data_IF_877158431627
#
_entry.id   IF_877158431627
#
_cell.length_a   1.000
_cell.length_b   1.000
_cell.length_c   1.000
_cell.angle_alpha   90.00
_cell.angle_beta   90.00
_cell.angle_gamma   90.00
#
_symmetry.space_group_name_H-M   'P 1'
#
loop_
_entity.id
_entity.type
_entity.pdbx_description
1 polymer ?
#
# COMPACT_ATOMS: atom_id res chain seq x y z
N UNK A 1 -13.97 -13.59 6.75
CA UNK A 1 -14.27 -11.69 6.44
C UNK A 1 -13.18 -11.15 6.14
N UNK A 2 -12.94 -11.14 4.74
CA UNK A 2 -11.67 -10.55 4.89
C UNK A 2 -11.10 -9.24 4.71
N UNK A 3 -9.72 -8.94 5.24
CA UNK A 3 -9.50 -7.47 5.80
C UNK A 3 -9.78 -6.45 4.54
N UNK A 4 -9.65 -5.26 5.59
CA UNK A 4 -10.35 -4.28 4.64
C UNK A 4 -8.86 -3.31 4.22
N UNK A 5 -7.79 -3.55 4.92
CA UNK A 5 -6.31 -2.60 5.21
C UNK A 5 -4.96 -3.85 5.08
N UNK A 6 -4.42 -3.45 4.30
CA UNK A 6 -3.54 -4.38 4.68
C UNK A 6 -1.85 -3.45 5.29
N UNK A 7 -1.23 -3.47 5.71
CA UNK A 7 0.01 -2.90 6.20
C UNK A 7 1.11 -2.97 5.72
N UNK A 8 2.01 -1.82 5.96
CA UNK A 8 3.69 -2.47 4.87
C UNK A 8 3.95 -3.17 4.26
N UNK A 9 4.15 -4.04 5.36
CA UNK A 9 4.70 -5.61 5.32
C UNK A 9 4.14 -6.37 3.96
N UNK A 10 2.60 -6.39 4.63
CA UNK A 10 1.72 -7.18 4.12
C UNK A 10 1.57 -6.56 2.24
N UNK A 11 1.12 -5.52 1.69
CA UNK A 11 1.39 -4.86 0.85
C UNK A 11 2.30 -4.82 0.05
N UNK A 12 3.60 -5.23 0.31
CA UNK A 12 4.77 -5.71 -0.18
C UNK A 12 4.84 -6.78 -0.70
N UNK A 13 4.48 -7.39 0.35
CA UNK A 13 4.40 -9.11 0.03
C UNK A 13 3.38 -9.27 -1.15
N UNK A 14 1.73 -8.46 -1.16
CA UNK A 14 0.55 -8.71 -2.36
C UNK A 14 1.64 -7.65 -3.71
N UNK A 15 2.05 -7.13 -3.60
CA UNK A 15 2.54 -6.24 -4.87
C UNK A 15 4.24 -7.50 -5.30
N UNK A 16 4.97 -8.21 -4.22
CA UNK A 16 6.22 -8.22 -4.72
C UNK A 16 7.19 -8.08 -4.83
N UNK A 17 6.48 -6.66 -4.16
CA UNK A 17 7.75 -5.65 -3.87
C UNK A 17 8.35 -5.57 -2.11
N UNK A 18 9.69 -4.51 -2.34
CA UNK A 18 10.27 -4.36 -1.13
C UNK A 18 9.60 -3.27 -0.41
N UNK A 19 9.71 -3.69 0.83
CA UNK A 19 8.59 -2.75 2.02
C UNK A 19 9.77 -1.35 1.86
N UNK A 20 10.93 -1.06 1.69
CA UNK A 20 11.00 -0.05 1.62
C UNK A 20 10.34 0.91 0.13
N UNK A 21 10.38 0.13 -0.90
CA UNK A 21 9.57 0.87 -2.03
C UNK A 21 8.53 1.18 -1.57
N UNK A 22 7.61 0.53 -0.48
CA UNK A 22 6.13 0.78 -0.11
C UNK A 22 6.25 2.40 0.92
N UNK A 23 7.35 2.27 1.57
CA UNK A 23 7.73 3.36 2.17
C UNK A 23 7.78 4.58 1.74
N UNK A 24 8.85 4.33 0.15
CA UNK A 24 9.56 5.28 -0.17
C UNK A 24 8.83 5.88 -1.31
N UNK A 25 8.17 5.10 -2.22
CA UNK A 25 8.29 5.04 -3.65
C UNK A 25 6.38 5.10 -3.90
N UNK A 26 5.95 4.16 -2.68
CA UNK A 26 4.21 4.19 -3.29
C UNK A 26 3.54 5.07 -3.62
N UNK A 27 3.54 6.21 -2.55
CA UNK A 27 2.88 7.69 -2.83
C UNK A 27 3.11 8.40 -4.00
N UNK A 28 4.41 8.14 -4.68
CA UNK A 28 4.79 8.68 -5.75
C UNK A 28 4.03 8.26 -7.07
N UNK A 29 3.91 6.96 -6.73
CA UNK A 29 3.82 5.79 -8.44
C UNK A 29 2.09 5.82 -7.88
N UNK A 30 1.58 6.97 -7.19
CA UNK A 30 -0.19 6.80 -7.28
C UNK A 30 -0.89 5.78 -6.33
N UNK A 31 0.07 4.91 -5.30
CA UNK A 31 -0.28 4.43 -4.07
C UNK A 31 -0.23 5.31 -2.88
N UNK A 32 -1.66 5.61 -2.69
CA UNK A 32 -1.03 6.53 -1.44
C UNK A 32 -1.66 5.79 -0.29
N UNK A 33 -0.94 5.97 0.75
CA UNK A 33 -1.25 5.01 2.14
C UNK A 33 -2.40 5.85 2.56
N UNK A 34 -2.76 5.31 3.90
CA UNK A 34 -3.21 5.72 4.84
C UNK A 34 -2.99 5.61 6.36
N UNK A 35 -3.24 7.05 7.18
CA UNK A 35 -2.16 7.12 8.29
C UNK A 35 -3.10 7.48 9.04
N UNK A 36 -3.68 6.63 10.04
CA UNK A 36 -4.60 6.69 11.27
C UNK A 36 -3.79 6.83 12.38
N UNK A 37 -3.85 7.81 13.16
CA UNK A 37 -3.81 8.31 14.16
C UNK A 37 -2.29 9.68 13.75
N UNK A 38 -1.73 10.06 14.78
CA UNK A 38 -0.63 11.33 15.10
C UNK A 38 0.40 10.32 15.33
N UNK A 39 1.37 11.09 15.32
CA UNK A 39 2.72 10.60 15.48
C UNK A 39 3.52 9.91 15.28
N UNK A 40 4.86 9.67 15.11
CA UNK A 40 5.52 8.89 14.04
C UNK A 40 5.76 7.42 14.21
N UNK A 41 4.93 6.94 14.91
CA UNK A 41 5.01 5.57 15.35
C UNK A 41 3.33 4.98 14.55
N UNK A 42 2.90 5.98 13.83
CA UNK A 42 1.92 6.22 13.18
C UNK A 42 1.62 4.67 11.92
N UNK A 43 1.51 3.38 11.75
CA UNK A 43 2.03 2.63 10.63
C UNK A 43 0.59 3.13 9.70
N UNK A 44 1.92 2.95 8.22
CA UNK A 44 0.78 3.08 7.12
C UNK A 44 0.12 1.34 6.82
N UNK A 45 -1.29 1.88 6.24
CA UNK A 45 -1.73 0.84 5.81
C UNK A 45 -2.28 1.42 4.55
N UNK A 46 -3.11 0.46 3.69
CA UNK A 46 -3.76 0.32 2.42
C UNK A 46 -4.30 -0.12 2.52
N UNK A 47 -5.78 0.50 1.60
CA UNK A 47 -6.95 -0.15 1.46
C UNK A 47 -6.95 -1.55 0.42
N UNK A 48 -6.80 -2.60 0.53
CA UNK A 48 -7.01 -3.71 0.15
C UNK A 48 -7.92 -3.08 -1.40
N UNK A 49 -8.73 -2.37 -1.73
CA UNK A 49 -9.24 -2.00 -2.69
C UNK A 49 -8.90 -1.36 -3.88
N UNK A 50 -8.10 -0.14 -2.81
CA UNK A 50 -6.84 0.58 -3.42
C UNK A 50 -6.00 0.08 -4.08
N UNK A 51 -5.49 -1.17 -3.52
CA UNK A 51 -4.00 -1.81 -3.80
C UNK A 51 -4.94 -2.75 -5.31
N UNK A 52 -5.80 -3.08 -5.39
CA UNK A 52 -6.27 -3.95 -6.14
C UNK A 52 -6.74 -2.84 -7.33
N UNK A 53 -6.91 -2.16 -7.14
CA UNK A 53 -7.29 -0.88 -8.32
C UNK A 53 -6.10 0.08 -8.96
N UNK A 54 -5.48 0.23 -8.00
CA UNK A 54 -3.90 0.28 -8.69
C UNK A 54 -2.96 -0.56 -9.53
N UNK A 55 -3.18 -1.89 -9.06
CA UNK A 55 -2.57 -2.87 -9.56
C UNK A 55 -2.54 -2.83 -10.83
N UNK A 56 -4.17 -2.94 -11.77
CA UNK A 56 -4.80 -2.70 -12.69
C UNK A 56 -4.35 -2.01 -13.49
N UNK A 57 -4.08 -0.78 -13.03
CA UNK A 57 -3.73 0.46 -13.73
C UNK A 57 -1.90 -0.16 -14.39
N UNK A 58 -1.63 -0.80 -13.54
CA UNK A 58 0.13 -1.09 -13.84
C UNK A 58 0.39 -1.96 -14.95
N UNK A 59 -0.91 -2.73 -15.15
CA UNK A 59 -0.80 -3.40 -16.17
C UNK A 59 -0.74 -3.20 -18.04
N UNK A 60 0.63 -3.64 -18.79
CA UNK A 60 0.97 -3.02 -19.90
C UNK A 60 -0.30 -3.83 -20.81
N UNK A 61 -0.22 -3.40 -21.71
CA UNK A 61 -0.76 -3.41 -22.97
C UNK A 61 -2.33 -3.34 -23.00
#
# INVERSE_FOLDING_TARGET
MSAQFMDAKETAEYLNMSITWVYRDAAEAGLVPYKFGKGRNSKLQFRVSDVAAWTRQQKLG
#
